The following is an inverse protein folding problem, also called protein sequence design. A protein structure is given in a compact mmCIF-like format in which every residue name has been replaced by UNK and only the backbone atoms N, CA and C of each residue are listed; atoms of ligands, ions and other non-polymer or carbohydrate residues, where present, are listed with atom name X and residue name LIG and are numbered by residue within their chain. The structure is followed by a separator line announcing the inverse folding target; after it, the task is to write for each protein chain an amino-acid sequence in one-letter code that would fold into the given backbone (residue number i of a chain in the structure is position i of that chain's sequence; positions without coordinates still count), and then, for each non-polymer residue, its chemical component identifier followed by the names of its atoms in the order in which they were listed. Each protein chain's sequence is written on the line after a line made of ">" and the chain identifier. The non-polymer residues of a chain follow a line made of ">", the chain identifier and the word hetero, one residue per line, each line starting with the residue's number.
data_IF_608153402828
#
_entry.id   IF_608153402828
#
_cell.length_a   1.000
_cell.length_b   1.000
_cell.length_c   1.000
_cell.angle_alpha   90.00
_cell.angle_beta   90.00
_cell.angle_gamma   90.00
#
_symmetry.space_group_name_H-M   'P 1'
#
loop_
_entity.id
_entity.type
_entity.pdbx_description
1 polymer ?
#
# COMPACT_ATOMS: atom_id res chain seq x y z
N UNK A 1 -4.73 1.72 -9.23
CA UNK A 1 -4.49 0.64 -10.08
C UNK A 1 -6.08 -0.16 -10.59
N UNK A 2 -6.20 -0.36 -12.06
CA UNK A 2 -7.67 0.17 -12.52
C UNK A 2 -8.42 -1.64 -12.14
N UNK A 3 -7.47 -3.06 -11.53
CA UNK A 3 -7.65 -3.87 -11.05
C UNK A 3 -9.17 -3.93 -9.88
N UNK A 4 -8.88 -3.14 -9.06
CA UNK A 4 -9.55 -3.21 -7.69
C UNK A 4 -11.31 -2.54 -8.17
N UNK A 5 -11.25 -1.82 -8.89
CA UNK A 5 -12.14 -1.07 -9.65
C UNK A 5 -13.53 -1.63 -10.39
N UNK A 6 -13.21 -2.88 -10.76
CA UNK A 6 -14.41 -3.74 -11.31
C UNK A 6 -14.76 -3.99 -9.77
N UNK A 7 -16.28 -4.13 -10.04
CA UNK A 7 -16.81 -4.55 -8.70
C UNK A 7 -16.70 -6.03 -8.26
N UNK A 8 -16.44 -6.28 -6.77
CA UNK A 8 -16.27 -7.63 -6.69
C UNK A 8 -15.08 -8.48 -6.97
N UNK A 9 -14.06 -7.37 -7.60
CA UNK A 9 -12.35 -8.16 -7.85
C UNK A 9 -11.98 -8.26 -6.49
N UNK A 10 -11.56 -6.85 -5.60
CA UNK A 10 -10.78 -6.87 -4.18
C UNK A 10 -11.14 -8.22 -3.43
N UNK A 11 -12.37 -8.35 -2.90
CA UNK A 11 -12.35 -9.86 -1.86
C UNK A 11 -11.39 -10.72 -2.52
N UNK A 12 -11.43 -11.10 -3.82
CA UNK A 12 -11.04 -12.40 -5.11
C UNK A 12 -9.22 -12.13 -4.46
N UNK A 13 -8.47 -10.52 -4.31
CA UNK A 13 -7.12 -10.66 -4.22
C UNK A 13 -7.02 -10.88 -2.77
N UNK A 14 -7.88 -11.23 -1.83
CA UNK A 14 -7.44 -10.89 -0.38
C UNK A 14 -6.26 -12.34 0.05
N UNK A 15 -6.88 -13.60 -0.80
CA UNK A 15 -6.12 -15.08 -0.47
C UNK A 15 -4.57 -14.75 -0.81
N UNK A 16 -4.24 -14.31 -2.01
CA UNK A 16 -2.90 -14.05 -2.68
C UNK A 16 -2.29 -12.78 -2.11
N UNK A 17 -2.70 -11.94 -0.75
CA UNK A 17 -1.62 -10.84 -0.41
C UNK A 17 -0.67 -11.38 0.56
N UNK A 18 -0.68 -12.93 1.03
CA UNK A 18 0.67 -13.48 1.17
C UNK A 18 1.36 -13.31 0.13
N UNK A 19 1.20 -13.38 -0.94
CA UNK A 19 2.49 -13.01 -2.18
C UNK A 19 2.53 -11.75 -2.71
N UNK A 20 1.67 -11.38 -2.56
CA UNK A 20 1.83 -9.95 -3.33
C UNK A 20 2.46 -8.73 -2.10
N UNK A 21 1.80 -8.59 -0.96
CA UNK A 21 2.56 -7.52 -0.24
C UNK A 21 3.84 -7.69 0.37
N UNK A 22 4.84 -9.04 0.78
CA UNK A 22 5.55 -8.92 1.15
C UNK A 22 6.47 -8.11 0.15
N UNK A 23 6.94 -7.57 -1.10
CA UNK A 23 7.64 -6.73 -1.98
C UNK A 23 7.03 -5.29 -1.65
N UNK A 24 6.02 -5.29 -1.47
CA UNK A 24 5.31 -3.72 -1.06
C UNK A 24 6.18 -3.09 0.40
N UNK A 25 6.24 -4.08 1.24
CA UNK A 25 7.13 -3.75 2.57
C UNK A 25 8.37 -3.10 2.65
N UNK A 26 9.22 -4.09 1.50
CA UNK A 26 10.70 -3.55 1.59
C UNK A 26 10.36 -2.06 0.39
N UNK A 27 9.75 -1.65 0.11
CA UNK A 27 9.62 -0.29 -0.61
C UNK A 27 9.07 0.93 0.74
N UNK A 28 7.81 0.32 1.34
CA UNK A 28 7.51 1.13 1.97
C UNK A 28 8.04 1.76 3.06
N UNK A 29 9.40 1.37 3.61
CA UNK A 29 10.48 1.94 4.64
C UNK A 29 11.42 2.50 3.53
N UNK A 30 11.40 2.70 2.17
CA UNK A 30 12.59 4.18 1.27
C UNK A 30 12.10 4.99 1.41
N UNK A 31 11.22 5.67 2.61
CA UNK A 31 11.57 6.86 2.86
C UNK A 31 12.99 7.48 2.53
N UNK A 32 13.74 7.86 1.82
CA UNK A 32 14.68 8.52 1.26
C UNK A 32 14.85 9.31 2.00
N UNK A 33 16.44 9.16 3.56
CA UNK A 33 16.76 9.51 4.87
C UNK A 33 17.72 11.01 3.89
N UNK A 34 17.13 11.50 3.67
CA UNK A 34 17.86 13.16 2.94
C UNK A 34 17.71 13.94 4.07
N UNK A 35 18.85 13.80 4.93
CA UNK A 35 19.41 14.96 5.93
C UNK A 35 19.04 16.23 5.32
N UNK A 36 18.31 17.73 5.90
CA UNK A 36 18.31 18.72 4.87
C UNK A 36 18.78 19.34 3.89
N UNK A 37 18.84 18.54 2.93
CA UNK A 37 19.12 19.40 1.60
C UNK A 37 18.08 19.17 0.74
N UNK A 38 17.08 19.88 0.49
CA UNK A 38 16.28 21.17 -0.12
C UNK A 38 15.76 20.01 -1.65
N UNK A 39 14.38 20.20 -0.95
CA UNK A 39 12.97 19.10 -1.37
C UNK A 39 12.73 19.83 -2.88
N UNK A 40 13.25 20.11 -3.66
CA UNK A 40 13.37 21.21 -5.16
C UNK A 40 12.62 19.93 -6.22
N UNK A 41 13.28 18.83 -6.15
CA UNK A 41 13.21 17.96 -6.84
C UNK A 41 11.85 17.05 -6.96
N UNK A 42 11.70 17.28 -5.79
CA UNK A 42 10.56 16.42 -5.10
C UNK A 42 9.12 16.11 -5.66
N UNK A 43 8.97 17.03 -6.43
CA UNK A 43 7.38 16.90 -6.91
C UNK A 43 6.97 16.36 -8.11
N UNK A 44 8.40 15.34 -8.87
CA UNK A 44 7.83 15.17 -10.50
C UNK A 44 8.16 13.39 -10.43
N UNK A 45 8.88 12.94 -9.40
CA UNK A 45 8.55 11.54 -8.93
C UNK A 45 7.72 11.00 -7.53
N UNK A 46 6.82 10.83 -7.96
CA UNK A 46 5.74 10.12 -7.01
C UNK A 46 6.69 9.39 -5.86
N UNK A 47 6.60 9.67 -4.71
CA UNK A 47 7.67 8.39 -4.08
C UNK A 47 7.07 7.28 -3.85
N UNK A 48 7.85 6.13 -4.20
CA UNK A 48 7.35 5.10 -4.22
C UNK A 48 6.84 4.39 -2.79
N UNK A 49 7.08 4.86 -1.96
CA UNK A 49 6.32 5.39 -0.69
C UNK A 49 4.85 5.37 -0.10
N UNK A 50 4.66 6.32 -1.26
CA UNK A 50 3.56 7.14 -1.62
C UNK A 50 2.53 6.17 -2.52
N UNK A 51 2.80 5.95 -3.37
CA UNK A 51 2.38 4.81 -4.03
C UNK A 51 1.86 3.79 -3.16
N UNK A 52 2.89 2.58 -2.74
CA UNK A 52 2.15 1.81 -1.96
C UNK A 52 1.43 2.00 -1.13
N UNK A 53 1.66 3.05 -0.07
CA UNK A 53 0.54 3.56 0.91
C UNK A 53 -0.66 3.24 0.10
N UNK A 54 -0.77 4.48 -0.86
CA UNK A 54 -2.14 4.17 -1.71
C UNK A 54 -2.81 3.31 -2.16
N UNK A 55 -1.94 2.14 -2.67
CA UNK A 55 -2.01 0.69 -3.21
C UNK A 55 -2.51 0.16 -2.17
N UNK A 56 -2.12 -0.38 -0.87
CA UNK A 56 -2.41 -0.73 0.19
C UNK A 56 -4.11 -0.16 0.80
N UNK A 57 -4.50 1.05 0.65
CA UNK A 57 -5.44 1.88 1.34
C UNK A 57 -6.68 1.43 0.39
N UNK A 58 -6.30 1.08 -0.73
CA UNK A 58 -7.21 0.99 -2.02
C UNK A 58 -7.33 -0.72 -1.57
N UNK A 59 -6.48 -1.69 -1.68
CA UNK A 59 -7.06 -2.93 -0.82
C UNK A 59 -7.85 -2.57 -0.28
N UNK A 60 -7.36 -2.49 1.29
CA UNK A 60 -8.18 -2.74 2.24
C UNK A 60 -9.68 -1.93 2.47
N UNK A 61 -10.01 -0.86 0.94
CA UNK A 61 -11.35 -0.26 0.89
C UNK A 61 -11.93 -1.22 -0.19
N UNK A 62 -11.48 -1.70 -0.67
CA UNK A 62 -12.33 -3.15 -1.88
C UNK A 62 -12.15 -4.46 -1.49
N UNK A 63 -11.18 -4.82 -0.67
CA UNK A 63 -10.76 -6.34 0.02
C UNK A 63 -11.98 -6.84 0.98
N UNK A 64 -13.24 -6.10 1.31
CA UNK A 64 -14.31 -6.46 2.51
C UNK A 64 -13.70 -6.85 3.68
N UNK A 65 -14.12 -7.17 4.72
CA UNK A 65 -14.12 -7.55 5.89
C UNK A 65 -12.56 -7.89 6.39
N UNK A 66 -12.43 -8.94 5.39
CA UNK A 66 -10.63 -9.77 6.26
C UNK A 66 -9.60 -8.86 5.35
N UNK A 67 -9.77 -8.33 4.76
CA UNK A 67 -8.86 -7.32 4.17
C UNK A 67 -8.13 -6.72 4.35
N UNK A 68 -8.07 -6.31 6.02
CA UNK A 68 -7.69 -5.20 6.99
C UNK A 68 -5.94 -6.23 7.35
N UNK A 69 -7.07 -7.13 7.66
CA UNK A 69 -6.51 -8.03 8.72
C UNK A 69 -5.01 -8.62 8.25
N UNK A 70 -5.54 -9.59 6.86
CA UNK A 70 -4.62 -9.98 6.05
C UNK A 70 -3.35 -9.11 5.58
N UNK A 71 -3.55 -7.69 5.40
CA UNK A 71 -2.79 -6.41 5.06
C UNK A 71 -1.78 -6.55 6.24
N UNK A 72 -2.18 -6.32 7.72
CA UNK A 72 -1.86 -5.75 8.92
C UNK A 72 -0.60 -6.91 9.20
N UNK A 73 -0.81 -8.61 8.99
CA UNK A 73 -0.19 -9.83 9.23
C UNK A 73 0.66 -9.47 8.38
N UNK A 74 1.12 -9.19 6.49
CA UNK A 74 1.57 -8.66 5.72
C UNK A 74 2.63 -7.82 5.79
N UNK A 75 2.03 -6.63 6.64
CA UNK A 75 3.08 -5.36 6.62
C UNK A 75 2.62 -4.34 8.09
N UNK A 76 3.28 -5.23 8.92
CA UNK A 76 2.55 -4.51 10.72
C UNK A 76 2.95 -3.06 10.89
N UNK A 77 3.28 -2.76 9.91
CA UNK A 77 3.82 -0.97 10.25
C UNK A 77 2.54 -0.37 9.10
N UNK A 78 1.26 -0.95 8.22
CA UNK A 78 0.71 -0.41 7.80
C UNK A 78 -0.64 0.22 9.30
N UNK A 79 -1.56 0.98 8.96
CA UNK A 79 -2.38 1.82 9.70
C UNK A 79 -3.61 1.47 8.82
N UNK A 80 -5.03 1.39 9.32
CA UNK A 80 -5.66 1.58 8.65
C UNK A 80 -6.22 2.89 8.10
N UNK A 81 -7.24 2.60 7.20
CA UNK A 81 -7.28 4.27 6.25
C UNK A 81 -9.17 4.33 6.45
N UNK A 82 -10.01 3.30 7.28
CA UNK A 82 -10.89 3.51 7.62
C UNK A 82 -11.71 3.65 8.65
N UNK A 83 -10.48 4.49 9.22
CA UNK A 83 -10.75 5.12 11.44
C UNK A 83 -11.97 4.91 11.73
#
# INVERSE_FOLDING_TARGET
>A
MQLTQIAGVGPLLVPYYRQLLPVLNVFKSKRRNIGDAMDFQQKRAQDLGEVVLETLELLERTGGEDAFINIKYMIPTYESALG
#
